data_IF_270497747245
#
_entry.id   IF_270497747245
#
_cell.length_a   1.000
_cell.length_b   1.000
_cell.length_c   1.000
_cell.angle_alpha   90.00
_cell.angle_beta   90.00
_cell.angle_gamma   90.00
#
_symmetry.space_group_name_H-M   'P 1'
#
loop_
_entity.id
_entity.type
_entity.pdbx_description
1 polymer ?
#
# COMPACT_ATOMS: atom_id res chain seq x y z
N UNK A 1 15.43 -5.11 15.17
CA UNK A 1 14.18 -5.76 15.25
C UNK A 1 14.34 -5.85 13.09
N UNK A 2 13.99 -6.77 12.50
CA UNK A 2 14.06 -6.83 11.10
C UNK A 2 13.07 -7.41 10.64
N UNK A 3 12.50 -6.24 10.06
CA UNK A 3 10.77 -5.85 9.48
C UNK A 3 11.07 -6.35 8.34
N UNK A 4 9.99 -7.16 7.59
CA UNK A 4 10.32 -7.92 6.60
C UNK A 4 9.17 -7.28 5.44
N UNK A 5 8.97 -6.05 6.44
CA UNK A 5 8.00 -5.35 5.35
C UNK A 5 7.67 -3.25 5.87
N UNK A 6 7.58 -2.81 4.91
CA UNK A 6 7.23 -1.25 5.40
C UNK A 6 6.14 -1.13 6.42
N UNK A 7 4.90 -1.94 6.37
CA UNK A 7 3.64 -1.99 7.16
C UNK A 7 3.83 -2.84 8.27
N UNK A 8 4.70 -3.96 8.36
CA UNK A 8 5.27 -3.97 9.45
C UNK A 8 5.91 -2.95 10.54
N UNK A 9 6.89 -2.57 9.83
CA UNK A 9 7.94 -1.69 10.55
C UNK A 9 6.84 -0.14 10.92
N UNK A 10 5.82 0.11 10.32
CA UNK A 10 5.29 1.31 10.21
C UNK A 10 4.64 0.81 11.69
N UNK A 11 3.60 0.09 11.91
CA UNK A 11 3.21 -0.25 12.88
C UNK A 11 3.81 -0.60 14.31
N UNK A 12 4.96 -0.77 13.92
CA UNK A 12 5.49 -1.34 15.36
C UNK A 12 6.75 -0.45 15.55
N UNK A 13 7.49 0.68 14.98
CA UNK A 13 8.08 1.39 15.14
C UNK A 13 7.38 2.67 16.40
N UNK A 14 8.43 2.85 17.04
CA UNK A 14 8.20 4.01 18.19
C UNK A 14 7.95 5.41 17.44
N UNK A 15 6.74 5.98 17.75
CA UNK A 15 6.63 7.25 16.83
C UNK A 15 7.14 8.23 17.54
N UNK A 16 7.62 9.67 17.31
CA UNK A 16 8.12 10.43 17.98
C UNK A 16 7.25 11.24 19.26
N UNK A 17 7.61 11.47 20.25
CA UNK A 17 6.82 12.13 21.02
C UNK A 17 6.52 13.48 20.62
N UNK A 18 5.75 13.57 21.34
CA UNK A 18 4.85 15.68 20.87
C UNK A 18 4.28 15.75 21.91
N UNK A 19 4.54 16.51 23.19
CA UNK A 19 3.39 16.81 24.21
C UNK A 19 2.44 17.28 24.06
N UNK A 20 1.95 18.33 23.15
CA UNK A 20 1.03 19.01 22.79
C UNK A 20 -0.40 17.86 21.89
N UNK A 21 -0.37 16.93 21.67
CA UNK A 21 -0.89 15.79 21.00
C UNK A 21 -1.88 15.44 22.15
N UNK A 22 -3.61 15.59 21.78
CA UNK A 22 -4.29 14.58 22.64
C UNK A 22 -4.02 13.39 22.76
N UNK A 23 -3.77 12.78 21.55
CA UNK A 23 -3.54 10.91 21.20
C UNK A 23 -2.16 10.36 21.48
N UNK A 24 -1.66 8.98 22.32
CA UNK A 24 -0.59 8.99 22.30
C UNK A 24 0.36 8.93 21.43
N UNK A 25 1.48 9.66 21.95
CA UNK A 25 2.80 10.11 21.34
C UNK A 25 3.75 9.28 22.01
N UNK A 26 4.42 9.19 21.59
CA UNK A 26 6.24 8.97 21.97
C UNK A 26 5.68 7.14 21.78
N UNK A 27 5.20 6.32 21.64
CA UNK A 27 4.27 4.89 21.94
C UNK A 27 4.50 3.97 20.45
N UNK A 28 4.26 2.98 20.60
CA UNK A 28 4.36 2.16 19.17
C UNK A 28 3.12 2.02 18.89
N UNK A 29 2.59 2.33 18.06
CA UNK A 29 1.13 2.45 17.25
C UNK A 29 0.22 0.85 17.70
N UNK A 30 0.68 -0.32 17.07
CA UNK A 30 0.36 -1.53 17.56
C UNK A 30 -0.04 -1.67 18.56
N UNK A 31 1.07 -1.37 19.63
CA UNK A 31 0.39 -1.40 21.27
C UNK A 31 -0.52 -0.78 21.78
N UNK A 32 -0.60 0.57 21.38
CA UNK A 32 -1.81 1.69 21.83
C UNK A 32 -2.93 1.16 21.25
N UNK A 33 -3.04 0.85 19.51
CA UNK A 33 -4.34 0.10 19.08
C UNK A 33 -4.99 -1.43 19.97
N UNK A 34 -3.76 -1.93 20.56
CA UNK A 34 -4.41 -3.34 21.31
C UNK A 34 -4.76 -3.09 22.74
N UNK A 35 -3.93 -1.69 23.30
CA UNK A 35 -4.34 -1.68 24.57
C UNK A 35 -4.72 -0.37 25.02
N UNK A 36 -6.29 0.25 24.30
CA UNK A 36 -7.16 1.77 24.27
C UNK A 36 -6.43 2.23 25.70
N UNK A 37 -7.16 1.28 26.80
CA UNK A 37 -7.53 1.44 28.26
C UNK A 37 -6.26 2.24 28.51
N UNK A 38 -5.37 2.12 28.46
CA UNK A 38 -3.42 2.30 29.42
C UNK A 38 -3.69 4.15 28.41
N UNK A 39 -4.51 4.69 27.31
CA UNK A 39 -4.01 5.79 26.85
C UNK A 39 -5.55 6.65 27.04
N UNK A 40 -6.39 6.10 27.96
CA UNK A 40 -7.71 6.50 28.07
C UNK A 40 -8.74 6.40 27.13
N UNK A 41 -8.47 5.70 26.03
CA UNK A 41 -9.06 4.99 24.57
C UNK A 41 -10.08 3.89 25.43
N UNK A 42 -10.79 4.01 24.51
CA UNK A 42 -11.53 2.71 24.15
C UNK A 42 -11.55 1.48 22.83
N UNK A 43 -11.87 0.46 23.73
CA UNK A 43 -11.49 -0.60 22.32
C UNK A 43 -12.99 -0.56 21.04
N UNK A 44 -12.88 0.14 20.24
CA UNK A 44 -14.32 -0.20 19.54
C UNK A 44 -14.09 -0.92 18.36
N UNK A 45 -13.28 -1.59 18.44
CA UNK A 45 -13.29 -2.94 17.41
C UNK A 45 -14.08 -3.70 17.56
N UNK A 46 -14.81 -4.43 16.40
CA UNK A 46 -15.56 -5.06 15.87
C UNK A 46 -15.19 -6.45 15.47
N UNK A 47 -15.10 -8.11 16.40
CA UNK A 47 -14.76 -8.56 15.63
C UNK A 47 -15.34 -9.52 14.96
N UNK A 48 -14.68 -9.76 13.95
CA UNK A 48 -15.43 -10.27 12.24
C UNK A 48 -14.58 -11.76 12.40
N UNK A 49 -15.26 -12.73 12.46
CA UNK A 49 -15.01 -14.09 11.96
C UNK A 49 -14.10 -14.08 10.93
N UNK A 50 -13.64 -14.92 10.66
CA UNK A 50 -12.63 -15.04 9.54
C UNK A 50 -13.05 -15.87 8.37
N UNK A 51 -14.50 -16.96 8.61
CA UNK A 51 -15.33 -17.60 8.04
C UNK A 51 -16.35 -16.43 7.66
N UNK A 52 -16.54 -15.79 8.52
CA UNK A 52 -17.64 -14.34 7.68
C UNK A 52 -16.97 -13.37 6.32
N UNK A 53 -15.44 -13.29 6.83
CA UNK A 53 -14.67 -12.32 5.83
C UNK A 53 -14.20 -13.68 4.63
N UNK A 54 -14.45 -15.04 4.83
CA UNK A 54 -14.23 -15.89 3.56
C UNK A 54 -15.49 -16.04 2.74
N UNK A 55 -16.34 -15.97 3.27
CA UNK A 55 -18.09 -16.27 2.65
C UNK A 55 -18.00 -15.39 1.78
N UNK A 56 -17.44 -13.74 2.29
CA UNK A 56 -18.12 -12.58 1.82
C UNK A 56 -17.58 -12.73 0.80
N UNK A 57 -15.75 -12.93 0.28
CA UNK A 57 -14.89 -13.07 -0.78
C UNK A 57 -15.37 -13.96 -1.32
N UNK A 58 -15.93 -15.20 -1.47
CA UNK A 58 -16.71 -16.28 -2.53
C UNK A 58 -17.98 -15.80 -3.09
N UNK A 59 -18.66 -15.29 -2.22
CA UNK A 59 -19.71 -14.16 -2.62
C UNK A 59 -19.46 -13.18 -3.90
N UNK A 60 -18.75 -12.10 -3.28
CA UNK A 60 -17.86 -11.01 -4.39
C UNK A 60 -17.51 -11.79 -5.68
N UNK A 61 -16.72 -12.81 -5.29
CA UNK A 61 -16.28 -13.72 -7.05
C UNK A 61 -17.10 -14.01 -7.61
N UNK A 62 -18.36 -14.68 -7.01
CA UNK A 62 -19.20 -14.88 -7.53
C UNK A 62 -20.05 -14.01 -8.50
N UNK A 63 -20.34 -13.09 -7.86
CA UNK A 63 -21.15 -11.67 -8.55
C UNK A 63 -20.12 -10.74 -9.32
N UNK A 64 -18.42 -10.70 -9.08
CA UNK A 64 -18.33 -9.95 -10.14
C UNK A 64 -17.16 -10.66 -10.83
N UNK A 65 -17.35 -12.10 -10.85
CA UNK A 65 -16.82 -12.74 -11.52
C UNK A 65 -15.19 -12.49 -12.24
N UNK A 66 -14.82 -11.74 -10.93
CA UNK A 66 -13.30 -11.49 -10.60
C UNK A 66 -12.49 -12.09 -9.02
N UNK A 67 -11.61 -12.64 -9.64
CA UNK A 67 -10.51 -12.97 -8.23
C UNK A 67 -9.75 -12.00 -7.11
N UNK A 68 -9.56 -12.15 -6.07
CA UNK A 68 -9.07 -11.36 -5.39
C UNK A 68 -8.07 -10.81 -5.72
N UNK A 69 -7.07 -11.20 -6.46
CA UNK A 69 -5.85 -10.85 -7.11
C UNK A 69 -5.69 -10.28 -8.13
N UNK A 70 -6.72 -10.27 -9.20
CA UNK A 70 -7.28 -9.74 -10.22
C UNK A 70 -7.78 -8.19 -9.91
N UNK A 71 -8.97 -8.06 -8.79
CA UNK A 71 -9.39 -6.76 -7.89
C UNK A 71 -7.82 -5.96 -7.48
N UNK A 72 -6.95 -6.74 -7.14
CA UNK A 72 -5.64 -6.30 -6.53
C UNK A 72 -4.53 -5.65 -7.73
N UNK A 73 -5.15 -5.84 -9.05
CA UNK A 73 -4.43 -5.83 -10.59
C UNK A 73 -4.42 -4.43 -10.43
N UNK A 74 -3.48 -3.71 -10.18
CA UNK A 74 -3.48 -2.36 -11.31
C UNK A 74 -3.32 -2.20 -12.02
N UNK A 75 -2.50 -2.73 -13.01
CA UNK A 75 -1.72 -2.68 -14.35
C UNK A 75 -2.13 -4.02 -14.67
N UNK A 76 -2.02 -4.10 -16.64
CA UNK A 76 -2.05 -5.35 -16.86
C UNK A 76 -0.76 -6.05 -16.90
N UNK A 77 -0.83 -7.58 -17.21
CA UNK A 77 0.51 -8.25 -16.96
C UNK A 77 1.31 -7.81 -17.73
N UNK A 78 0.88 -7.40 -18.81
CA UNK A 78 2.16 -6.78 -20.13
C UNK A 78 2.41 -5.58 -19.93
N UNK A 79 2.14 -4.62 -19.15
CA UNK A 79 2.20 -3.12 -18.57
C UNK A 79 3.75 -3.26 -18.09
N UNK A 80 4.54 -3.77 -17.72
CA UNK A 80 5.70 -4.04 -17.00
C UNK A 80 6.74 -4.53 -18.59
N UNK A 81 6.64 -5.43 -19.16
CA UNK A 81 7.46 -5.35 -21.08
C UNK A 81 6.71 -3.83 -21.38
N UNK A 82 5.80 -3.26 -21.69
CA UNK A 82 5.29 -1.80 -22.35
C UNK A 82 6.11 -0.65 -21.96
N UNK A 83 6.49 -0.74 -20.52
CA UNK A 83 6.69 0.18 -19.80
C UNK A 83 8.37 0.06 -19.77
N UNK A 84 9.28 -1.53 -20.11
CA UNK A 84 10.47 -1.36 -20.13
C UNK A 84 10.79 -1.15 -21.26
N UNK A 85 10.07 -1.49 -22.81
CA UNK A 85 9.94 -1.06 -24.02
C UNK A 85 9.94 0.80 -24.55
N UNK A 86 8.91 1.00 -23.59
CA UNK A 86 8.84 2.66 -23.53
C UNK A 86 10.69 3.01 -22.71
N UNK A 87 11.01 2.55 -21.41
CA UNK A 87 12.47 2.73 -21.68
C UNK A 87 13.38 3.01 -22.27
N UNK A 88 13.85 1.58 -23.19
CA UNK A 88 14.69 1.08 -23.92
C UNK A 88 14.51 2.35 -24.92
N UNK A 89 13.61 2.64 -25.50
CA UNK A 89 13.06 3.54 -26.90
C UNK A 89 13.59 5.06 -26.30
N UNK A 90 13.52 5.51 -24.85
CA UNK A 90 14.07 6.50 -24.73
C UNK A 90 15.26 6.47 -24.36
N UNK A 91 16.09 5.59 -24.86
CA UNK A 91 17.52 5.50 -24.24
C UNK A 91 18.19 5.40 -23.03
N UNK A 92 17.24 4.90 -22.07
CA UNK A 92 17.73 4.26 -20.99
C UNK A 92 18.05 5.34 -19.91
N UNK A 93 18.21 6.84 -19.75
CA UNK A 93 18.94 7.40 -19.31
C UNK A 93 19.38 7.75 -17.95
N UNK A 94 20.07 8.25 -17.02
CA UNK A 94 20.34 7.78 -15.92
C UNK A 94 19.14 8.44 -14.54
N UNK A 95 18.39 7.77 -13.63
CA UNK A 95 17.24 8.44 -13.29
C UNK A 95 18.34 8.94 -11.56
N UNK A 96 17.83 10.04 -11.36
CA UNK A 96 18.24 10.48 -9.97
C UNK A 96 16.24 11.80 -10.07
N UNK A 97 16.99 12.44 -8.57
CA UNK A 97 15.77 13.34 -7.86
C UNK A 97 16.07 14.61 -9.11
N UNK A 98 16.67 14.73 -9.87
CA UNK A 98 16.55 16.04 -10.88
C UNK A 98 16.13 15.57 -12.14
N UNK A 99 16.53 14.35 -12.71
CA UNK A 99 15.89 13.74 -14.03
C UNK A 99 14.94 12.82 -14.15
N UNK A 100 14.15 12.48 -13.11
CA UNK A 100 13.12 11.17 -12.72
C UNK A 100 11.53 12.08 -13.09
N UNK A 101 11.40 13.71 -13.48
CA UNK A 101 10.36 14.14 -13.64
C UNK A 101 10.10 14.09 -15.47
N UNK A 102 11.51 14.58 -16.04
CA UNK A 102 11.78 14.72 -17.00
C UNK A 102 11.85 13.48 -17.71
N UNK A 103 12.00 12.04 -17.36
CA UNK A 103 12.27 10.94 -17.83
C UNK A 103 10.84 10.40 -17.48
N UNK A 104 9.99 10.75 -17.05
CA UNK A 104 8.67 10.48 -16.38
C UNK A 104 7.87 10.86 -17.67
N UNK A 105 8.20 11.99 -17.92
CA UNK A 105 7.09 12.96 -19.37
C UNK A 105 7.99 12.92 -20.47
N UNK A 106 8.86 11.93 -20.81
CA UNK A 106 9.56 11.43 -22.05
C UNK A 106 8.93 9.76 -22.24
N UNK A 107 8.19 9.05 -20.82
CA UNK A 107 7.91 7.45 -21.35
C UNK A 107 6.58 7.50 -20.96
N UNK A 108 6.02 8.35 -20.15
CA UNK A 108 4.48 8.30 -20.16
C UNK A 108 3.66 8.32 -21.13
N UNK A 109 4.21 8.76 -22.39
CA UNK A 109 3.22 9.18 -23.50
C UNK A 109 3.03 7.30 -24.51
N UNK A 110 4.46 6.96 -24.23
CA UNK A 110 4.60 6.08 -24.77
C UNK A 110 3.79 4.66 -23.86
N UNK A 111 3.80 4.48 -22.36
CA UNK A 111 2.99 3.76 -22.30
C UNK A 111 1.64 3.64 -22.01
N UNK A 112 0.63 5.00 -22.55
CA UNK A 112 -0.16 5.16 -22.36
C UNK A 112 -1.18 4.86 -23.56
N UNK A 113 -0.59 4.37 -25.16
CA UNK A 113 -1.06 4.74 -25.85
C UNK A 113 -1.64 4.11 -26.73
N UNK A 114 -2.69 2.79 -25.64
CA UNK A 114 -3.50 1.61 -25.83
C UNK A 114 -4.63 1.97 -25.01
N UNK A 115 -5.94 2.41 -25.40
CA UNK A 115 -7.00 2.02 -24.93
C UNK A 115 -7.98 2.17 -26.16
#
# INVERSE_FOLDING_TARGET
>A
MNYRSLKTWWNHHRVRSQSAKLMPSGHVPGYAFDHPAEFDGMDCRISIPKEAVTRLRGFLEEDTQLSREECFRWYPDDFSQRALSAWESVGSPKVDLSSAWDVFIQIAPLVTLIL
#
